data_IF_521440130787
#
_entry.id   IF_521440130787
#
_cell.length_a   1.000
_cell.length_b   1.000
_cell.length_c   1.000
_cell.angle_alpha   90.00
_cell.angle_beta   90.00
_cell.angle_gamma   90.00
#
_symmetry.space_group_name_H-M   'P 1'
#
loop_
_entity.id
_entity.type
_entity.pdbx_description
1 polymer ?
#
# COMPACT_ATOMS: atom_id res chain seq x y z
N UNK A 1 4.37 -11.06 -21.66
CA UNK A 1 4.16 -10.58 -20.83
C UNK A 1 4.39 -8.72 -20.52
N UNK A 2 3.86 -7.42 -20.13
CA UNK A 2 4.02 -6.71 -20.20
C UNK A 2 4.17 -6.48 -18.40
N UNK A 3 4.99 -5.38 -17.84
CA UNK A 3 5.24 -4.82 -16.92
C UNK A 3 4.57 -3.42 -16.93
N UNK A 4 3.72 -2.97 -15.88
CA UNK A 4 3.41 -1.64 -16.05
C UNK A 4 3.03 -1.46 -14.16
N UNK A 5 3.91 -0.05 -14.43
CA UNK A 5 3.61 0.39 -13.09
C UNK A 5 2.55 1.46 -12.64
N UNK A 6 1.58 0.90 -11.62
CA UNK A 6 0.53 1.81 -11.68
C UNK A 6 0.80 2.41 -10.11
N UNK A 7 0.49 3.63 -10.03
CA UNK A 7 0.40 4.89 -8.52
C UNK A 7 -1.24 5.25 -8.73
N UNK A 8 -1.29 4.88 -7.60
CA UNK A 8 -2.68 6.12 -7.44
C UNK A 8 -2.47 6.20 -5.56
N UNK A 9 -3.53 7.17 -5.16
CA UNK A 9 -3.57 7.20 -4.10
C UNK A 9 -5.21 6.26 -3.54
N UNK A 10 -6.12 5.92 -4.19
CA UNK A 10 -7.17 5.75 -4.06
C UNK A 10 -6.81 3.73 -3.72
N UNK A 11 -6.52 3.56 -2.64
CA UNK A 11 -6.37 2.27 -2.29
C UNK A 11 -7.34 0.92 -2.78
N UNK A 12 -8.52 1.48 -2.69
CA UNK A 12 -9.59 0.16 -3.63
C UNK A 12 -9.15 -0.07 -5.01
N UNK A 13 -8.58 1.03 -5.85
CA UNK A 13 -8.16 0.75 -7.44
C UNK A 13 -6.62 -0.30 -7.43
N UNK A 14 -6.19 0.02 -6.13
CA UNK A 14 -4.64 -0.24 -5.92
C UNK A 14 -4.76 -1.76 -5.61
N UNK A 15 -5.27 -2.34 -4.81
CA UNK A 15 -5.83 -3.55 -4.30
C UNK A 15 -6.61 -4.51 -5.26
N UNK A 16 -7.17 -3.70 -6.30
CA UNK A 16 -7.77 -4.72 -7.17
C UNK A 16 -7.09 -4.76 -8.34
N UNK A 17 -6.54 -3.90 -8.68
CA UNK A 17 -5.62 -3.99 -10.33
C UNK A 17 -3.96 -4.69 -9.35
N UNK A 18 -3.51 -4.21 -8.82
CA UNK A 18 -2.24 -4.80 -8.69
C UNK A 18 -1.68 -6.17 -7.94
N UNK A 19 -1.37 -6.54 -8.65
CA UNK A 19 -0.75 -7.90 -8.18
C UNK A 19 0.42 -8.12 -6.25
N UNK A 20 1.56 -6.37 -6.66
CA UNK A 20 2.74 -6.65 -5.97
C UNK A 20 2.25 -5.15 -5.95
N UNK A 21 2.11 -4.73 -4.27
CA UNK A 21 1.92 -3.43 -4.13
C UNK A 21 3.52 -3.04 -3.70
N UNK A 22 3.90 -1.95 -3.61
CA UNK A 22 5.39 -1.00 -2.50
C UNK A 22 4.84 -0.30 -2.12
N UNK A 23 4.91 0.01 -0.96
CA UNK A 23 4.79 1.19 0.34
C UNK A 23 5.95 1.94 0.37
N UNK A 24 6.25 3.10 -0.49
CA UNK A 24 7.21 4.01 -0.37
C UNK A 24 7.14 5.40 1.20
N UNK A 25 7.48 4.92 1.91
CA UNK A 25 7.50 6.97 2.52
C UNK A 25 8.97 7.32 3.15
N UNK A 26 8.90 8.67 3.08
CA UNK A 26 10.09 9.16 3.48
C UNK A 26 11.23 9.06 2.24
N UNK A 27 11.45 8.81 1.09
CA UNK A 27 12.30 8.31 -0.08
C UNK A 27 12.79 6.90 0.47
N UNK A 28 11.88 5.58 1.17
CA UNK A 28 12.00 4.65 1.07
C UNK A 28 11.16 3.52 1.01
N UNK A 29 11.28 2.20 0.56
CA UNK A 29 10.81 1.01 0.53
C UNK A 29 10.75 0.79 2.04
N UNK A 30 9.09 0.99 2.80
CA UNK A 30 8.66 0.21 3.77
C UNK A 30 8.19 -0.89 4.05
N UNK A 31 7.30 -1.13 3.20
CA UNK A 31 6.79 -2.11 2.83
C UNK A 31 6.85 -2.47 1.40
N UNK A 32 7.06 -4.45 0.72
CA UNK A 32 6.12 -4.55 -0.63
C UNK A 32 5.32 -6.09 0.10
N UNK A 33 4.67 -6.55 -1.44
CA UNK A 33 4.11 -7.66 -1.12
C UNK A 33 2.66 -7.57 -1.95
N UNK A 34 1.63 -7.87 -1.97
CA UNK A 34 0.60 -8.77 -1.81
C UNK A 34 -0.40 -7.71 -1.24
N UNK A 35 -1.73 -7.24 -1.21
CA UNK A 35 -2.56 -6.56 -0.25
C UNK A 35 -2.72 -7.43 0.23
N UNK A 36 -3.00 -8.67 0.52
CA UNK A 36 -3.48 -9.94 1.64
C UNK A 36 -2.29 -9.50 2.62
N UNK A 37 -0.77 -9.78 1.86
CA UNK A 37 0.69 -9.79 2.67
C UNK A 37 0.61 -8.76 3.58
N UNK A 38 0.31 -7.33 2.97
CA UNK A 38 0.45 -6.10 3.49
C UNK A 38 -0.57 -5.85 4.85
N UNK A 39 -1.79 -6.17 4.67
CA UNK A 39 -3.03 -6.61 5.76
C UNK A 39 -2.30 -7.66 6.57
N UNK A 40 -1.83 -8.68 6.35
CA UNK A 40 -1.64 -9.54 7.91
C UNK A 40 -0.51 -9.19 8.63
N UNK A 41 0.57 -8.91 7.36
CA UNK A 41 1.82 -8.14 8.27
C UNK A 41 1.31 -7.13 9.28
N UNK A 42 0.58 -6.21 8.94
CA UNK A 42 -0.10 -5.16 9.87
C UNK A 42 -0.51 -5.62 10.81
N UNK A 43 -1.69 -6.57 10.97
CA UNK A 43 -2.82 -7.26 11.19
C UNK A 43 -4.18 -5.84 11.14
N UNK A 44 -3.76 -5.63 10.07
CA UNK A 44 -5.17 -4.64 9.44
C UNK A 44 -6.10 -5.01 8.83
N UNK A 45 -7.52 -4.48 8.98
CA UNK A 45 -8.75 -5.23 8.45
C UNK A 45 -8.54 -4.43 6.66
N UNK A 46 -8.50 -3.55 6.66
CA UNK A 46 -8.61 -3.00 5.25
C UNK A 46 -6.77 -2.45 4.48
N UNK A 47 -6.24 -2.07 3.24
CA UNK A 47 -5.14 -1.74 2.63
C UNK A 47 -4.84 -0.74 3.58
N UNK A 48 -6.07 0.56 3.68
CA UNK A 48 -5.40 1.88 3.96
C UNK A 48 -5.45 1.51 5.70
N UNK A 49 -5.69 0.96 6.50
CA UNK A 49 -5.21 0.64 7.64
C UNK A 49 -4.01 0.11 7.47
N UNK A 50 -3.47 -0.39 6.91
CA UNK A 50 -2.55 -1.36 6.84
C UNK A 50 -1.37 -0.13 6.36
N UNK A 51 -1.45 0.44 5.40
CA UNK A 51 -0.79 1.36 4.91
C UNK A 51 -0.39 2.67 5.57
N UNK A 52 -1.80 3.19 6.41
CA UNK A 52 -1.49 4.54 7.52
C UNK A 52 -0.90 3.15 8.88
N UNK A 53 -0.66 2.10 9.37
CA UNK A 53 0.17 1.55 9.87
C UNK A 53 1.75 1.54 9.86
N UNK A 54 1.75 1.18 8.02
CA UNK A 54 3.39 1.13 7.86
C UNK A 54 4.18 2.53 7.55
N UNK A 55 3.33 3.60 7.49
CA UNK A 55 3.49 4.72 7.02
C UNK A 55 4.16 5.59 8.27
N UNK A 56 3.40 5.21 9.38
CA UNK A 56 3.18 5.90 11.19
C UNK A 56 2.62 6.89 10.74
N UNK A 57 2.22 8.26 9.79
CA UNK A 57 1.93 9.51 9.84
C UNK A 57 0.54 9.60 9.08
N UNK A 58 -0.20 10.29 9.91
CA UNK A 58 -0.96 10.75 8.83
C UNK A 58 -1.23 11.32 7.58
N UNK A 59 -0.09 11.58 7.36
CA UNK A 59 0.64 12.38 6.22
C UNK A 59 0.05 11.65 4.63
N UNK A 60 -0.62 10.14 4.87
CA UNK A 60 -1.69 9.95 3.84
C UNK A 60 -2.85 9.88 3.31
N UNK A 61 -3.35 11.13 4.90
CA UNK A 61 -5.04 10.88 4.89
C UNK A 61 -5.41 12.59 4.67
N UNK A 62 -4.89 12.89 4.48
CA UNK A 62 -4.79 14.96 4.16
C UNK A 62 -4.56 14.95 2.54
N UNK A 63 -4.92 14.24 2.03
CA UNK A 63 -4.81 14.47 0.38
C UNK A 63 -6.09 14.38 -0.41
#
# INVERSE_FOLDING_TARGET
GRCVLFSSHIMQEVAALCDRIIVIARGRVVAEGSSDELRARTGAATLEDAFVSLIGSGEGLAA
#
